data_IF_234477204171
#
_entry.id   IF_234477204171
#
_cell.length_a   1.000
_cell.length_b   1.000
_cell.length_c   1.000
_cell.angle_alpha   90.00
_cell.angle_beta   90.00
_cell.angle_gamma   90.00
#
_symmetry.space_group_name_H-M   'P 1'
#
loop_
_entity.id
_entity.type
_entity.pdbx_description
1 polymer ?
#
# COMPACT_ATOMS: atom_id res chain seq x y z
N UNK A 1 -34.44 -5.47 -32.47
CA UNK A 1 -33.57 -4.35 -32.66
C UNK A 1 -34.09 -2.63 -31.71
N UNK A 2 -35.24 -2.45 -31.32
CA UNK A 2 -35.65 -1.64 -30.37
C UNK A 2 -35.87 -1.60 -28.79
N UNK A 3 -35.07 -3.27 -28.21
CA UNK A 3 -34.95 -4.07 -26.82
C UNK A 3 -33.46 -3.39 -26.34
N UNK A 4 -32.75 -3.34 -27.02
CA UNK A 4 -31.30 -2.67 -26.84
C UNK A 4 -30.82 -1.30 -26.49
N UNK A 5 -32.13 -0.24 -27.15
CA UNK A 5 -31.74 0.91 -27.13
C UNK A 5 -32.60 1.38 -25.96
N UNK A 6 -33.74 0.47 -25.69
CA UNK A 6 -33.97 0.98 -24.00
C UNK A 6 -33.12 0.49 -22.91
N UNK A 7 -32.66 -0.03 -23.10
CA UNK A 7 -31.47 -0.62 -21.75
C UNK A 7 -30.78 0.43 -22.16
N UNK A 8 -30.16 0.85 -22.95
CA UNK A 8 -28.98 1.73 -23.30
C UNK A 8 -29.37 3.22 -22.82
N UNK A 9 -30.69 3.32 -22.54
CA UNK A 9 -30.82 4.79 -22.53
C UNK A 9 -31.45 5.06 -21.01
N UNK A 10 -31.50 3.28 -20.15
CA UNK A 10 -31.59 3.61 -18.83
C UNK A 10 -30.38 3.61 -18.30
N UNK A 11 -29.25 3.36 -18.68
CA UNK A 11 -27.79 3.29 -18.14
C UNK A 11 -27.48 4.49 -18.33
N UNK A 12 -28.32 5.64 -19.19
CA UNK A 12 -28.01 6.98 -19.19
C UNK A 12 -28.76 7.88 -18.19
N UNK A 13 -29.39 7.45 -17.61
CA UNK A 13 -30.43 7.20 -16.21
C UNK A 13 -29.63 7.89 -14.92
N UNK A 14 -28.90 6.70 -14.83
CA UNK A 14 -27.89 6.89 -13.62
C UNK A 14 -26.48 8.09 -13.68
N UNK A 15 -26.45 8.11 -15.05
CA UNK A 15 -25.72 9.63 -15.46
C UNK A 15 -25.68 10.58 -14.66
N UNK A 16 -26.55 11.27 -13.68
CA UNK A 16 -27.07 11.88 -13.38
C UNK A 16 -27.95 12.13 -11.66
N UNK A 17 -28.29 10.88 -11.41
CA UNK A 17 -28.59 11.03 -10.22
C UNK A 17 -27.86 11.24 -8.74
N UNK A 18 -28.42 12.19 -8.14
CA UNK A 18 -27.18 12.90 -7.03
C UNK A 18 -27.95 11.63 -6.18
N UNK A 19 -27.14 9.98 -6.10
CA UNK A 19 -27.48 9.26 -4.78
C UNK A 19 -27.05 9.17 -3.48
N UNK A 20 -26.92 10.67 -3.16
CA UNK A 20 -26.30 11.05 -1.91
C UNK A 20 -27.43 10.73 -0.72
N UNK A 21 -28.59 11.60 -0.98
CA UNK A 21 -29.91 11.56 -0.26
C UNK A 21 -31.03 10.69 -0.38
N UNK A 22 -30.99 9.80 -1.30
CA UNK A 22 -31.85 9.40 -0.97
C UNK A 22 -31.75 7.66 -1.05
N UNK A 23 -33.04 6.98 -0.53
CA UNK A 23 -33.05 5.33 -0.83
C UNK A 23 -33.52 5.10 -2.25
N UNK A 24 -32.43 4.42 -2.48
CA UNK A 24 -32.79 3.89 -4.05
C UNK A 24 -33.08 1.84 -4.69
N UNK A 25 -33.71 2.15 -4.74
CA UNK A 25 -33.73 0.24 -5.38
C UNK A 25 -33.24 0.25 -7.01
N UNK A 26 -31.86 -0.71 -6.91
CA UNK A 26 -31.30 -0.79 -8.70
C UNK A 26 -31.37 -2.60 -8.91
N UNK A 27 -32.38 -3.08 -7.60
CA UNK A 27 -32.08 -4.88 -7.97
C UNK A 27 -32.64 -5.23 -9.24
N UNK A 28 -33.00 -4.36 -10.45
CA UNK A 28 -33.47 -4.47 -11.37
C UNK A 28 -32.78 -4.39 -12.50
N UNK A 29 -31.72 -3.45 -12.44
CA UNK A 29 -30.75 -2.49 -13.10
C UNK A 29 -29.43 -3.89 -13.06
N UNK A 30 -29.25 -4.01 -14.63
CA UNK A 30 -27.79 -4.69 -14.96
C UNK A 30 -26.56 -3.32 -14.28
N UNK A 31 -26.62 -2.86 -13.19
CA UNK A 31 -24.91 -2.37 -12.30
C UNK A 31 -24.38 -2.78 -11.45
N UNK A 32 -22.49 -2.81 -11.72
CA UNK A 32 -22.38 -2.96 -11.18
C UNK A 32 -21.75 -2.60 -9.60
N UNK A 33 -21.92 -3.11 -8.70
CA UNK A 33 -21.25 -2.21 -7.46
C UNK A 33 -20.31 -1.38 -7.20
N UNK A 34 -19.32 -1.33 -7.86
CA UNK A 34 -18.36 -0.54 -8.07
C UNK A 34 -18.82 0.48 -8.63
N UNK A 35 -19.43 0.42 -9.67
CA UNK A 35 -20.28 1.51 -10.21
C UNK A 35 -20.91 2.33 -9.23
N UNK A 36 -21.64 2.25 -8.77
CA UNK A 36 -22.34 2.93 -7.80
C UNK A 36 -21.96 2.99 -6.45
N UNK A 37 -21.18 2.80 -5.54
CA UNK A 37 -19.61 2.70 -4.93
C UNK A 37 -19.22 4.46 -5.48
N UNK A 38 -18.44 4.38 -6.35
CA UNK A 38 -17.69 5.33 -7.05
C UNK A 38 -18.98 6.44 -7.14
N UNK A 39 -20.31 6.38 -7.95
CA UNK A 39 -21.23 7.46 -7.94
C UNK A 39 -21.29 7.88 -6.48
N UNK A 40 -21.46 7.19 -5.33
CA UNK A 40 -21.96 7.41 -4.19
C UNK A 40 -21.16 8.51 -3.58
N UNK A 41 -19.45 7.72 -3.79
CA UNK A 41 -18.51 8.88 -3.25
C UNK A 41 -18.14 9.91 -4.02
N UNK A 42 -19.06 10.50 -5.09
CA UNK A 42 -19.28 11.55 -6.23
C UNK A 42 -18.06 11.60 -7.12
N UNK A 43 -17.12 10.71 -6.70
CA UNK A 43 -16.13 10.49 -7.70
C UNK A 43 -16.36 10.04 -9.62
N UNK A 44 -16.67 11.56 -9.35
CA UNK A 44 -16.77 11.26 -11.07
C UNK A 44 -15.56 10.73 -12.16
N UNK A 45 -15.78 10.24 -12.97
CA UNK A 45 -14.45 9.51 -13.69
C UNK A 45 -13.43 10.57 -14.20
N UNK A 46 -12.59 11.39 -13.49
CA UNK A 46 -11.57 12.09 -14.45
C UNK A 46 -10.95 11.70 -15.19
N UNK A 47 -11.54 11.75 -16.56
CA UNK A 47 -11.21 10.93 -18.27
C UNK A 47 -9.52 11.10 -17.66
N UNK A 48 -8.93 9.94 -18.52
CA UNK A 48 -7.60 9.85 -18.04
C UNK A 48 -6.96 11.17 -19.16
N UNK A 49 -6.03 11.93 -18.43
CA UNK A 49 -5.75 13.28 -19.59
C UNK A 49 -4.72 12.71 -20.17
N UNK A 50 -4.79 12.45 -21.10
CA UNK A 50 -4.13 12.78 -22.25
C UNK A 50 -3.32 13.46 -22.05
N UNK A 51 -1.48 13.02 -21.61
CA UNK A 51 -0.24 13.77 -21.66
C UNK A 51 0.02 13.52 -23.11
N UNK A 52 0.17 15.32 -23.63
CA UNK A 52 0.62 15.03 -24.60
C UNK A 52 2.07 15.20 -24.50
N UNK A 53 2.92 14.41 -25.45
CA UNK A 53 4.50 14.15 -25.87
C UNK A 53 4.82 15.82 -25.96
N UNK A 54 5.83 15.91 -25.24
CA UNK A 54 7.14 17.23 -25.97
C UNK A 54 8.45 16.93 -25.30
N UNK A 55 9.30 16.57 -26.80
CA UNK A 55 9.99 16.22 -26.43
C UNK A 55 11.34 17.52 -26.14
N UNK A 56 12.24 16.83 -25.06
CA UNK A 56 13.01 17.88 -24.46
C UNK A 56 14.48 17.18 -24.36
N UNK A 57 15.50 16.42 -24.58
CA UNK A 57 16.99 15.99 -23.87
C UNK A 57 17.10 16.67 -23.08
N UNK A 58 17.64 15.45 -22.17
CA UNK A 58 19.11 15.86 -21.47
C UNK A 58 19.07 14.59 -20.48
N UNK A 59 20.27 14.11 -21.11
CA UNK A 59 21.20 12.73 -20.16
C UNK A 59 20.93 12.86 -19.05
N UNK A 60 20.21 12.32 -18.33
CA UNK A 60 20.55 11.84 -16.70
C UNK A 60 20.99 10.62 -16.81
N UNK A 61 21.90 10.26 -15.79
CA UNK A 61 22.17 9.31 -15.97
C UNK A 61 21.23 8.25 -14.86
N UNK A 62 20.28 7.48 -15.32
CA UNK A 62 19.50 6.43 -14.90
C UNK A 62 20.27 5.95 -13.48
N UNK A 63 19.80 6.73 -12.24
CA UNK A 63 20.05 5.92 -10.89
C UNK A 63 19.06 4.93 -11.20
N UNK A 64 19.74 3.58 -10.83
CA UNK A 64 19.04 2.34 -10.63
C UNK A 64 17.63 2.30 -9.85
N UNK A 65 16.50 2.24 -10.22
CA UNK A 65 15.24 2.25 -9.33
C UNK A 65 15.36 1.46 -8.32
N UNK A 66 15.66 1.83 -7.23
CA UNK A 66 15.74 0.81 -5.91
C UNK A 66 14.08 0.16 -6.60
N UNK A 67 13.68 -1.00 -5.78
CA UNK A 67 12.29 -1.74 -5.95
C UNK A 67 11.95 -1.08 -4.62
N UNK A 68 11.07 0.52 -5.36
CA UNK A 68 10.41 0.84 -4.03
C UNK A 68 9.38 -0.04 -3.15
N UNK A 69 9.39 -0.63 -1.69
CA UNK A 69 8.85 -0.83 -0.98
C UNK A 69 7.66 -0.37 -1.04
N UNK A 70 6.44 -0.98 -1.05
CA UNK A 70 5.20 -0.79 -0.94
C UNK A 70 4.98 0.72 -0.03
N UNK A 71 4.53 1.88 -0.20
CA UNK A 71 4.31 2.40 0.61
C UNK A 71 2.90 1.69 1.38
N UNK A 72 3.59 1.97 3.22
CA UNK A 72 2.38 1.23 3.93
C UNK A 72 1.07 1.83 3.97
N UNK A 73 0.29 1.39 3.56
CA UNK A 73 -1.15 1.99 3.10
C UNK A 73 -1.86 2.83 4.00
N UNK A 74 -2.14 3.81 3.67
CA UNK A 74 -2.79 4.98 4.87
C UNK A 74 -3.88 3.88 5.49
N UNK A 75 -4.47 4.57 6.39
CA UNK A 75 -5.33 3.47 7.10
C UNK A 75 -6.75 4.20 6.58
N UNK A 76 -7.51 3.35 5.35
CA UNK A 76 -8.67 3.71 5.01
C UNK A 76 -9.74 4.75 5.05
N UNK A 77 -10.48 5.27 4.29
CA UNK A 77 -11.47 6.11 4.88
C UNK A 77 -12.67 4.66 5.38
N UNK A 78 -13.91 5.59 6.70
CA UNK A 78 -14.47 4.67 6.74
C UNK A 78 -15.89 3.98 5.78
N UNK A 79 -16.04 5.02 4.92
CA UNK A 79 -16.95 4.38 3.92
C UNK A 79 -16.51 3.28 2.66
N UNK A 80 -15.04 3.78 2.81
CA UNK A 80 -14.13 2.62 1.88
C UNK A 80 -14.45 1.20 2.37
N UNK A 81 -14.87 0.85 3.87
CA UNK A 81 -14.95 -0.35 4.50
C UNK A 81 -16.20 -0.85 4.38
N UNK A 82 -17.04 0.24 4.90
CA UNK A 82 -18.31 0.02 5.14
C UNK A 82 -19.35 0.42 4.20
N UNK A 83 -19.04 0.90 3.37
CA UNK A 83 -19.89 1.43 2.29
C UNK A 83 -20.68 0.02 1.49
N UNK A 84 -20.51 -1.06 1.56
CA UNK A 84 -20.90 -1.89 0.33
C UNK A 84 -21.17 -3.56 1.79
N UNK A 85 -22.43 -3.57 1.72
CA UNK A 85 -22.61 -4.84 2.48
C UNK A 85 -23.25 -5.73 1.42
N UNK A 86 -22.22 -6.76 0.90
CA UNK A 86 -22.42 -8.12 0.09
C UNK A 86 -22.67 -9.62 0.61
N UNK A 87 -22.79 -9.63 2.09
CA UNK A 87 -22.57 -10.85 3.06
C UNK A 87 -21.33 -11.54 3.03
N UNK A 88 -20.04 -11.19 2.41
CA UNK A 88 -18.96 -11.27 2.50
C UNK A 88 -18.41 -11.16 3.26
N UNK A 89 -17.98 -11.52 4.64
CA UNK A 89 -16.87 -10.46 5.57
C UNK A 89 -15.54 -10.01 5.13
N UNK A 90 -15.57 -9.76 4.36
CA UNK A 90 -13.69 -9.22 3.51
C UNK A 90 -14.12 -7.35 3.42
N UNK A 91 -13.49 -7.30 4.07
CA UNK A 91 -11.94 -7.91 5.28
C UNK A 91 -12.67 -8.19 6.39
N UNK A 92 -11.65 -8.73 7.19
CA UNK A 92 -12.58 -9.50 8.56
C UNK A 92 -13.37 -8.01 9.52
N UNK A 93 -14.12 -8.58 10.36
CA UNK A 93 -15.37 -8.33 11.14
C UNK A 93 -14.32 -6.80 12.40
N UNK A 94 -12.78 -7.26 12.68
CA UNK A 94 -11.85 -6.25 13.16
C UNK A 94 -12.10 -5.07 12.62
N UNK A 95 -11.65 -5.17 10.99
CA UNK A 95 -11.28 -4.31 10.35
C UNK A 95 -12.96 -2.96 10.31
N UNK A 96 -14.13 -3.70 10.02
CA UNK A 96 -14.86 -2.99 9.86
C UNK A 96 -15.57 -2.20 10.92
N UNK A 97 -15.58 -2.87 12.04
CA UNK A 97 -15.59 -2.76 13.59
C UNK A 97 -14.57 -1.03 14.00
N UNK A 98 -13.40 -1.33 13.63
CA UNK A 98 -12.05 -0.56 13.44
C UNK A 98 -12.74 1.20 12.74
N UNK A 99 -13.07 0.82 11.34
CA UNK A 99 -14.00 2.02 10.26
C UNK A 99 -15.02 2.24 11.26
N UNK A 100 -16.00 1.73 11.69
CA UNK A 100 -17.48 1.95 12.52
C UNK A 100 -16.76 3.23 13.70
N UNK A 101 -15.89 2.65 14.67
CA UNK A 101 -15.70 3.46 15.87
C UNK A 101 -14.66 4.47 15.37
N UNK A 102 -14.16 4.89 13.91
CA UNK A 102 -13.33 5.92 14.06
C UNK A 102 -14.73 6.85 13.23
N UNK A 103 -15.49 6.73 12.72
CA UNK A 103 -16.59 7.36 12.13
C UNK A 103 -17.16 7.89 13.45
N UNK A 104 -17.47 7.63 14.77
CA UNK A 104 -18.51 7.81 15.60
C UNK A 104 -17.31 8.67 16.29
N UNK A 105 -15.53 9.09 15.66
CA UNK A 105 -14.67 9.85 16.46
C UNK A 105 -13.61 8.82 17.55
N UNK A 106 -13.96 7.75 17.69
CA UNK A 106 -12.81 7.01 18.49
C UNK A 106 -11.65 7.02 17.93
N UNK A 107 -10.59 7.55 18.75
CA UNK A 107 -9.33 7.41 18.40
C UNK A 107 -8.90 5.80 19.28
N UNK A 108 -7.82 5.50 18.72
CA UNK A 108 -6.74 4.63 19.15
C UNK A 108 -5.73 5.04 20.39
N UNK A 109 -5.76 4.37 21.63
CA UNK A 109 -4.46 5.56 22.70
C UNK A 109 -3.06 5.33 21.89
N UNK A 110 -2.92 4.08 20.91
CA UNK A 110 -1.59 3.47 19.65
C UNK A 110 -1.16 4.93 19.01
N UNK A 111 -2.12 5.89 18.58
CA UNK A 111 -2.28 6.54 17.98
C UNK A 111 -1.10 7.71 17.24
N UNK A 112 -0.61 8.19 17.95
CA UNK A 112 0.49 9.54 18.74
C UNK A 112 1.80 8.26 18.40
N UNK A 113 2.08 7.11 19.21
CA UNK A 113 2.90 5.97 18.86
C UNK A 113 3.21 6.28 17.15
N UNK A 114 1.85 5.30 16.85
CA UNK A 114 1.88 5.54 15.16
C UNK A 114 2.54 6.34 14.17
N UNK A 115 2.11 7.62 14.34
CA UNK A 115 2.39 8.62 14.07
C UNK A 115 4.05 8.78 14.12
N UNK A 116 4.87 8.73 15.60
CA UNK A 116 5.99 9.30 15.92
C UNK A 116 6.98 8.22 15.04
N UNK A 117 6.47 6.98 14.52
CA UNK A 117 7.02 5.72 14.13
C UNK A 117 6.55 6.07 12.49
N UNK A 118 5.77 6.60 11.97
CA UNK A 118 5.52 6.93 10.50
C UNK A 118 6.69 8.40 10.31
N UNK A 119 6.75 9.36 11.31
CA UNK A 119 7.99 10.24 11.24
C UNK A 119 9.12 9.65 10.73
N UNK A 120 9.31 8.56 11.98
CA UNK A 120 10.47 8.38 12.49
C UNK A 120 11.22 7.90 10.69
N UNK A 121 10.32 7.17 10.01
CA UNK A 121 10.08 6.18 8.73
C UNK A 121 10.10 7.24 7.57
N UNK A 122 9.75 8.34 7.79
CA UNK A 122 9.95 9.28 6.62
C UNK A 122 10.97 9.74 6.53
N UNK A 123 11.72 10.21 7.56
CA UNK A 123 13.10 11.09 8.25
C UNK A 123 14.36 10.20 7.76
N UNK A 124 13.96 8.98 7.72
CA UNK A 124 15.08 7.31 7.69
C UNK A 124 15.49 7.18 5.97
N UNK A 125 16.63 7.52 5.89
CA UNK A 125 17.55 7.92 4.67
C UNK A 125 18.50 7.04 4.19
N UNK A 126 18.15 6.15 3.65
CA UNK A 126 19.04 4.62 3.56
C UNK A 126 20.01 5.27 2.11
N UNK A 127 21.20 5.49 2.21
CA UNK A 127 22.42 5.14 0.95
C UNK A 127 22.56 4.37 -0.36
N UNK A 128 22.22 4.98 -1.11
CA UNK A 128 23.21 3.92 -2.43
C UNK A 128 24.46 3.99 -2.43
N UNK A 129 24.79 2.52 -2.15
CA UNK A 129 26.48 2.34 -1.99
C UNK A 129 27.03 1.65 -3.32
N UNK A 130 27.50 2.17 -3.69
CA UNK A 130 28.68 1.04 -4.82
C UNK A 130 29.97 0.69 -4.49
N UNK A 131 30.15 -0.71 -3.15
CA UNK A 131 31.65 -0.59 -3.08
C UNK A 131 32.09 -1.72 -4.06
N UNK A 132 31.37 -2.40 -5.43
CA UNK A 132 31.86 -3.10 -6.36
C UNK A 132 33.21 -2.58 -6.99
N UNK A 133 31.98 -0.99 -7.57
CA UNK A 133 33.41 -0.59 -8.34
C UNK A 133 34.26 0.13 -7.78
N UNK A 134 34.32 0.83 -6.27
CA UNK A 134 35.80 0.99 -5.55
C UNK A 134 36.79 -0.55 -5.46
N UNK A 135 35.73 -1.58 -5.24
CA UNK A 135 37.18 -3.14 -5.43
C UNK A 135 37.85 -2.93 -6.51
N UNK A 136 37.23 -2.95 -7.55
CA UNK A 136 37.03 -3.44 -8.80
C UNK A 136 38.65 -1.93 -9.36
N UNK A 137 38.58 -0.90 -8.93
CA UNK A 137 39.35 -0.19 -8.95
C UNK A 137 40.74 -0.64 -8.01
N UNK A 138 40.42 -0.85 -7.34
CA UNK A 138 41.78 -0.94 -6.20
C UNK A 138 42.40 -2.19 -7.50
N UNK A 139 41.96 -3.21 -7.14
CA UNK A 139 42.33 -4.18 -8.03
C UNK A 139 43.04 -3.65 -9.30
N UNK A 140 42.57 -2.90 -10.43
CA UNK A 140 42.73 -2.36 -11.17
C UNK A 140 44.69 -1.98 -11.28
N UNK A 141 43.93 -0.86 -10.29
CA UNK A 141 45.36 0.15 -9.69
C UNK A 141 46.62 -1.12 -9.41
N UNK A 142 46.46 -2.00 -8.29
CA UNK A 142 47.60 -2.83 -7.99
C UNK A 142 48.03 -3.76 -8.95
N UNK A 143 47.04 -4.24 -9.96
CA UNK A 143 47.59 -4.75 -10.83
C UNK A 143 48.62 -4.08 -12.13
N UNK A 144 48.70 -2.90 -12.10
CA UNK A 144 48.93 -2.00 -12.85
C UNK A 144 50.15 -1.93 -11.96
N UNK A 145 50.39 -1.91 -10.95
CA UNK A 145 51.74 -1.31 -9.84
C UNK A 145 52.91 -2.16 -10.17
N UNK A 146 51.48 -3.73 -10.07
CA UNK A 146 52.49 -4.61 -10.15
C UNK A 146 53.24 -4.91 -11.65
N UNK A 147 52.79 -5.05 -12.30
CA UNK A 147 53.12 -4.66 -13.79
C UNK A 147 54.68 -4.10 -13.54
N UNK A 148 54.12 -2.68 -13.36
CA UNK A 148 55.54 -1.30 -13.59
C UNK A 148 56.90 -1.82 -12.81
N UNK A 149 56.24 -2.35 -11.31
CA UNK A 149 57.67 -3.20 -10.74
C UNK A 149 58.15 -4.01 -11.39
N UNK A 150 57.80 -5.61 -12.12
CA UNK A 150 58.77 -5.95 -12.82
C UNK A 150 58.82 -5.55 -14.06
N UNK A 151 58.26 -4.51 -14.62
CA UNK A 151 59.10 -3.77 -15.88
C UNK A 151 60.53 -3.10 -15.06
N UNK A 152 60.49 -2.19 -14.20
CA UNK A 152 61.02 -1.66 -13.46
C UNK A 152 62.52 -3.06 -13.14
N UNK A 153 61.88 -4.17 -12.46
CA UNK A 153 63.13 -4.53 -12.14
C UNK A 153 63.80 -5.63 -13.47
N UNK A 154 63.06 -5.72 -14.73
CA UNK A 154 63.61 -5.93 -16.28
C UNK A 154 64.95 -4.75 -16.32
N UNK A 155 64.27 -3.64 -16.26
CA UNK A 155 65.11 -2.53 -17.14
C UNK A 155 66.25 -2.35 -16.15
N UNK A 156 66.13 -2.66 -14.91
CA UNK A 156 67.63 -2.47 -13.77
C UNK A 156 68.29 -3.34 -14.09
N UNK A 157 68.24 -4.55 -14.36
CA UNK A 157 68.68 -6.16 -14.63
C UNK A 157 69.51 -5.45 -16.12
N UNK A 158 68.80 -5.11 -16.78
CA UNK A 158 69.18 -4.62 -18.47
C UNK A 158 70.16 -3.65 -18.86
N UNK A 159 70.29 -2.71 -18.07
CA UNK A 159 71.18 -1.51 -17.17
C UNK A 159 72.32 -1.91 -16.89
N UNK A 160 72.07 -2.93 -15.76
CA UNK A 160 73.20 -3.76 -15.28
C UNK A 160 73.95 -4.39 -15.95
N UNK A 161 73.77 -5.04 -16.96
CA UNK A 161 74.37 -6.07 -17.95
C UNK A 161 75.15 -5.06 -18.99
N UNK A 162 74.40 -4.18 -19.19
CA UNK A 162 75.45 -3.23 -20.17
C UNK A 162 76.17 -2.71 -19.79
N UNK A 163 76.07 -1.98 -18.34
CA UNK A 163 77.44 -1.30 -17.96
C UNK A 163 78.76 -2.77 -17.57
N UNK A 164 78.17 -3.64 -17.29
CA UNK A 164 79.44 -4.87 -17.56
C UNK A 164 79.52 -5.35 -18.86
N UNK A 165 79.51 -4.62 -19.50
CA UNK A 165 79.88 -4.97 -21.54
C UNK A 165 79.68 -3.65 -21.81
N UNK A 166 80.25 -2.65 -21.25
CA UNK A 166 80.93 -1.21 -21.57
C UNK A 166 79.51 -0.74 -22.61
N UNK A 167 79.07 -1.40 -22.73
CA UNK A 167 77.47 -0.71 -23.65
C UNK A 167 77.17 0.41 -23.58
N UNK A 168 76.32 1.23 -24.27
CA UNK A 168 75.83 2.38 -24.72
C UNK A 168 74.47 2.27 -23.51
N UNK A 169 74.05 3.26 -22.70
CA UNK A 169 73.30 3.35 -21.23
C UNK A 169 72.18 4.08 -21.45
N UNK A 170 72.18 4.94 -22.04
CA UNK A 170 71.51 6.14 -21.96
C UNK A 170 70.36 6.04 -21.80
N UNK A 171 69.80 5.30 -22.93
CA UNK A 171 68.22 4.83 -23.34
C UNK A 171 67.50 4.12 -22.33
N UNK A 172 68.54 3.16 -21.82
CA UNK A 172 67.68 2.26 -20.48
C UNK A 172 67.55 2.78 -19.70
N UNK A 173 68.45 3.75 -19.09
CA UNK A 173 68.22 4.88 -18.07
C UNK A 173 67.29 5.90 -17.83
N UNK A 174 66.98 6.23 -19.57
CA UNK A 174 65.38 6.68 -19.63
C UNK A 174 64.51 6.17 -19.34
N UNK A 175 64.71 4.94 -19.55
CA UNK A 175 63.20 4.17 -19.92
C UNK A 175 63.14 3.94 -18.31
N UNK A 176 64.24 3.67 -17.12
CA UNK A 176 64.19 3.39 -16.37
C UNK A 176 63.58 4.51 -15.42
N UNK A 177 64.05 5.84 -15.42
CA UNK A 177 63.52 6.78 -14.99
C UNK A 177 61.60 7.28 -15.24
N UNK A 178 61.59 6.84 -16.50
CA UNK A 178 60.15 6.99 -16.81
C UNK A 178 59.01 5.93 -15.85
N UNK A 179 59.71 4.67 -16.40
CA UNK A 179 59.23 3.60 -15.82
C UNK A 179 58.83 4.21 -13.75
N UNK A 180 60.02 4.21 -13.42
CA UNK A 180 59.89 4.90 -11.54
C UNK A 180 58.91 5.86 -11.56
N UNK A 181 58.67 6.44 -12.78
CA UNK A 181 58.05 7.78 -12.10
C UNK A 181 56.51 7.45 -12.57
N UNK A 182 56.27 6.44 -13.45
CA UNK A 182 54.91 6.01 -13.75
C UNK A 182 54.61 5.00 -12.82
N UNK A 183 55.37 4.57 -11.66
CA UNK A 183 55.41 3.51 -10.96
C UNK A 183 54.85 4.25 -9.46
N UNK A 184 55.48 5.42 -9.13
CA UNK A 184 55.15 6.17 -7.91
C UNK A 184 53.93 6.84 -8.26
N UNK A 185 53.21 7.22 -9.60
CA UNK A 185 51.96 7.71 -10.16
C UNK A 185 51.39 6.93 -9.14
N UNK A 186 51.05 5.67 -10.44
CA UNK A 186 50.25 4.28 -10.03
C UNK A 186 50.60 3.99 -8.13
N UNK A 187 51.57 4.04 -7.33
CA UNK A 187 51.42 3.57 -6.23
C UNK A 187 50.30 4.79 -5.47
N UNK A 188 50.46 5.99 -5.68
CA UNK A 188 49.81 7.02 -5.54
C UNK A 188 48.48 6.51 -5.49
N UNK A 189 47.86 6.40 -6.89
CA UNK A 189 46.51 6.19 -7.16
C UNK A 189 45.57 5.14 -6.72
N UNK A 190 47.15 3.61 -6.12
CA UNK A 190 46.37 2.97 -5.60
C UNK A 190 45.79 2.87 -4.23
N UNK A 191 47.04 3.88 -3.36
CA UNK A 191 46.52 4.39 -1.92
C UNK A 191 45.03 5.41 -1.93
N UNK A 192 44.93 6.31 -2.72
CA UNK A 192 43.72 6.43 -3.00
C UNK A 192 42.46 5.56 -3.58
N UNK A 193 42.73 4.60 -4.20
CA UNK A 193 41.22 4.00 -4.61
C UNK A 193 41.35 2.98 -3.20
N UNK A 194 42.58 2.78 -2.69
CA UNK A 194 41.96 1.88 -1.17
C UNK A 194 41.33 2.89 -0.42
N UNK A 195 41.81 3.86 0.14
CA UNK A 195 40.98 5.08 1.25
C UNK A 195 39.52 4.61 0.80
N UNK A 196 39.57 5.13 -0.46
CA UNK A 196 37.95 5.28 -1.39
C UNK A 196 37.07 4.13 -0.69
N UNK A 197 37.75 3.08 -1.24
CA UNK A 197 37.05 1.25 -1.07
C UNK A 197 36.44 1.47 0.62
N UNK A 198 37.81 2.03 1.44
CA UNK A 198 37.56 1.94 2.92
C UNK A 198 36.32 2.79 2.86
N UNK A 199 36.30 4.06 2.90
CA UNK A 199 34.87 5.11 2.80
C UNK A 199 33.97 3.88 2.89
N UNK A 200 33.67 3.85 1.56
CA UNK A 200 32.45 2.86 0.52
C UNK A 200 32.19 1.54 1.28
N UNK A 201 33.06 0.92 1.95
CA UNK A 201 32.86 0.02 3.04
C UNK A 201 32.10 0.31 3.89
N UNK A 202 32.59 1.35 4.50
CA UNK A 202 31.92 2.05 5.66
C UNK A 202 30.52 2.78 5.50
N UNK A 203 30.30 3.37 4.76
CA UNK A 203 29.17 3.75 4.15
C UNK A 203 27.89 2.61 4.27
N UNK A 204 28.58 1.37 3.50
CA UNK A 204 27.88 0.26 2.64
C UNK A 204 27.49 0.16 4.39
N UNK A 205 28.47 -0.42 5.28
CA UNK A 205 27.92 -0.71 6.79
C UNK A 205 26.79 0.16 7.20
N UNK A 206 26.96 1.44 7.18
CA UNK A 206 25.69 2.26 8.20
C UNK A 206 23.92 2.37 6.96
N UNK A 207 24.54 1.84 5.72
CA UNK A 207 23.49 1.81 4.67
C UNK A 207 22.73 0.40 5.14
N UNK A 208 23.47 -0.94 5.30
CA UNK A 208 22.84 -1.90 5.97
C UNK A 208 22.38 -1.85 7.83
N UNK A 209 22.70 -1.10 8.39
CA UNK A 209 22.25 -0.75 9.93
C UNK A 209 20.85 0.50 9.66
N UNK A 210 20.68 1.31 8.85
CA UNK A 210 19.53 1.76 7.98
C UNK A 210 18.42 1.28 8.00
N UNK A 211 18.66 -0.01 6.62
CA UNK A 211 18.25 -0.63 6.24
C UNK A 211 17.10 -1.66 7.15
N UNK A 212 18.41 -2.06 8.52
CA UNK A 212 17.63 -2.88 9.63
C UNK A 212 16.90 -1.98 10.77
N UNK A 213 17.08 -0.54 10.82
CA UNK A 213 16.50 -0.03 11.34
C UNK A 213 14.93 0.78 10.71
N UNK A 214 14.98 0.86 9.03
CA UNK A 214 13.94 0.82 8.24
C UNK A 214 12.90 -0.47 8.59
N UNK A 215 13.44 -1.41 8.80
CA UNK A 215 12.46 -3.03 8.76
C UNK A 215 11.95 -3.29 10.33
N UNK A 216 12.64 -2.41 11.43
CA UNK A 216 12.07 -2.52 12.54
C UNK A 216 10.94 -1.66 12.98
N UNK A 217 11.03 -0.41 12.21
CA UNK A 217 10.29 0.81 12.35
C UNK A 217 8.77 0.43 11.45
N UNK A 218 9.38 -0.77 10.26
CA UNK A 218 8.03 -1.20 9.66
C UNK A 218 7.00 -2.00 10.24
N UNK A 219 7.91 -2.83 10.95
CA UNK A 219 7.32 -3.98 11.74
C UNK A 219 6.62 -3.65 12.97
N UNK A 220 7.08 -2.79 13.40
CA UNK A 220 6.37 -1.90 14.43
C UNK A 220 5.33 -0.94 13.96
N UNK A 221 5.47 -0.54 13.14
CA UNK A 221 4.20 0.33 12.53
C UNK A 221 2.77 -0.64 11.90
N UNK A 222 3.10 -2.07 11.61
CA UNK A 222 2.65 -2.90 11.39
C UNK A 222 1.45 -3.34 12.57
N UNK A 223 2.73 -3.63 14.10
CA UNK A 223 2.18 -3.75 15.10
C UNK A 223 1.00 -2.69 15.78
N UNK A 224 1.80 -1.58 15.29
CA UNK A 224 0.67 -0.87 15.94
C UNK A 224 -0.24 -0.40 15.36
N UNK A 225 -1.07 -0.74 14.17
CA UNK A 225 -1.75 -0.77 13.62
C UNK A 225 -2.74 -1.49 13.34
N UNK A 226 -2.23 -2.59 14.23
CA UNK A 226 -3.11 -4.30 15.14
C UNK A 226 -3.68 -3.76 16.39
N UNK A 227 -2.33 -3.11 16.81
CA UNK A 227 -3.16 -2.97 18.12
C UNK A 227 -4.29 -1.78 18.17
N UNK A 228 -4.15 -0.71 17.16
CA UNK A 228 -5.17 0.23 17.20
C UNK A 228 -6.39 -0.23 16.71
N UNK A 229 -6.36 -1.24 15.66
CA UNK A 229 -8.03 -1.42 15.16
C UNK A 229 -8.17 -2.71 16.43
N UNK A 230 -7.62 -3.32 16.92
CA UNK A 230 -8.31 -4.08 17.98
C UNK A 230 -8.41 -3.04 19.41
N UNK A 231 -7.45 -2.27 19.68
CA UNK A 231 -8.31 -0.80 20.67
C UNK A 231 -9.71 -0.48 20.12
N UNK A 232 -9.86 -0.17 19.22
CA UNK A 232 -10.99 0.38 18.50
C UNK A 232 -12.12 -0.48 18.05
N UNK A 233 -11.78 -1.52 17.82
CA UNK A 233 -13.25 -3.00 17.51
C UNK A 233 -13.61 -3.31 18.76
N UNK A 234 -12.53 -2.90 20.13
CA UNK A 234 -12.72 -3.23 21.63
C UNK A 234 -14.03 -2.01 22.01
N UNK A 235 -13.48 -0.96 21.53
CA UNK A 235 -14.31 0.44 22.08
C UNK A 235 -16.09 0.36 21.62
N UNK A 236 -15.99 0.01 20.33
CA UNK A 236 -17.65 -0.19 20.14
C UNK A 236 -18.40 -1.82 20.03
N UNK A 237 -17.53 -2.58 21.10
CA UNK A 237 -18.05 -4.16 20.45
C UNK A 237 -19.66 -4.55 21.67
N UNK A 238 -19.93 -3.00 22.41
CA UNK A 238 -21.01 -3.52 23.20
C UNK A 238 -22.19 -3.04 22.25
N UNK A 239 -21.67 -1.79 21.51
CA UNK A 239 -22.48 -1.22 20.87
C UNK A 239 -23.21 -2.01 19.77
N UNK A 240 -22.18 -2.39 18.80
CA UNK A 240 -22.15 -3.77 17.90
C UNK A 240 -23.19 -5.16 18.31
N UNK A 241 -23.03 -5.43 20.10
CA UNK A 241 -23.92 -5.98 20.24
C UNK A 241 -25.04 -5.76 20.58
N UNK A 242 -25.66 -4.61 20.10
CA UNK A 242 -26.97 -4.12 20.75
C UNK A 242 -27.50 -4.19 19.21
N UNK A 243 -26.66 -3.55 18.24
CA UNK A 243 -26.79 -3.20 17.06
C UNK A 243 -27.38 -4.41 16.29
N UNK A 244 -26.60 -6.32 16.60
CA UNK A 244 -26.84 -7.18 16.13
C UNK A 244 -28.44 -7.52 16.25
N UNK A 245 -28.66 -7.44 17.90
CA UNK A 245 -30.16 -7.52 18.26
C UNK A 245 -31.14 -6.69 17.35
N UNK A 246 -30.72 -5.16 17.31
CA UNK A 246 -31.59 -4.42 16.38
C UNK A 246 -31.64 -5.02 15.24
N UNK A 247 -30.72 -5.70 14.42
CA UNK A 247 -30.66 -5.97 13.04
C UNK A 247 -31.54 -7.06 13.01
N UNK A 248 -31.10 -7.81 13.52
CA UNK A 248 -31.59 -9.18 13.91
C UNK A 248 -33.27 -9.56 13.70
N UNK A 249 -34.02 -8.15 14.78
CA UNK A 249 -35.25 -7.68 14.52
C UNK A 249 -35.58 -7.92 13.20
N UNK A 250 -35.39 -7.63 12.14
CA UNK A 250 -35.99 -7.18 11.11
C UNK A 250 -36.13 -8.47 10.29
N UNK A 251 -37.78 -8.19 9.76
CA UNK A 251 -38.22 -9.60 9.15
C UNK A 251 -37.68 -9.80 7.70
N UNK A 252 -37.52 -8.76 7.08
CA UNK A 252 -37.19 -8.51 5.54
C UNK A 252 -35.51 -8.55 5.27
N UNK A 253 -35.13 -9.20 6.06
CA UNK A 253 -33.56 -9.74 6.09
C UNK A 253 -33.45 -10.61 6.01
N UNK A 254 -33.04 -11.69 5.07
CA UNK A 254 -32.22 -12.70 4.14
C UNK A 254 -31.72 -13.52 5.59
N UNK A 255 -31.45 -12.95 6.48
CA UNK A 255 -30.38 -12.98 7.91
C UNK A 255 -30.48 -13.44 9.36
N UNK A 256 -31.76 -13.41 9.13
CA UNK A 256 -32.87 -13.83 10.32
C UNK A 256 -32.78 -15.05 10.62
N UNK A 257 -32.09 -15.23 11.85
CA UNK A 257 -31.94 -16.57 12.69
C UNK A 257 -32.81 -16.71 13.37
N UNK A 258 -32.99 -18.14 13.38
CA UNK A 258 -34.63 -18.61 14.37
C UNK A 258 -33.71 -18.84 16.14
N UNK A 259 -32.86 -18.50 16.08
CA UNK A 259 -31.88 -17.89 17.38
C UNK A 259 -30.87 -16.98 17.23
N UNK A 260 -31.03 -15.74 18.06
CA UNK A 260 -30.49 -14.58 17.85
C UNK A 260 -29.37 -14.90 18.38
N UNK A 261 -28.26 -14.72 17.98
CA UNK A 261 -26.34 -15.29 17.85
C UNK A 261 -26.31 -14.83 19.93
N UNK A 262 -26.18 -15.16 20.88
CA UNK A 262 -25.48 -15.14 22.59
C UNK A 262 -25.02 -13.65 21.62
N UNK A 263 -25.30 -12.35 22.09
CA UNK A 263 -25.07 -11.06 22.60
C UNK A 263 -24.10 -11.06 24.03
N UNK A 264 -24.81 -11.91 24.83
CA UNK A 264 -23.58 -12.05 26.54
C UNK A 264 -22.57 -12.12 25.84
N UNK A 265 -21.66 -11.64 26.17
CA UNK A 265 -20.41 -11.91 25.99
C UNK A 265 -19.46 -11.21 24.78
N UNK A 266 -19.62 -10.80 23.65
CA UNK A 266 -18.83 -10.00 22.76
C UNK A 266 -17.49 -9.50 22.92
N UNK A 267 -17.08 -9.61 23.85
CA UNK A 267 -15.30 -8.72 24.74
C UNK A 267 -14.33 -8.86 23.56
N UNK A 268 -14.72 -10.17 22.88
CA UNK A 268 -13.97 -9.77 21.59
C UNK A 268 -14.87 -10.03 20.41
N UNK A 269 -14.44 -9.18 18.93
CA UNK A 269 -15.37 -8.67 17.91
C UNK A 269 -14.77 -10.41 16.98
N UNK A 270 -13.80 -10.66 17.21
CA UNK A 270 -13.27 -11.66 16.72
C UNK A 270 -13.87 -13.11 17.06
N UNK A 271 -14.70 -12.99 18.00
CA UNK A 271 -15.34 -14.13 18.46
C UNK A 271 -16.70 -14.39 17.70
N UNK A 272 -17.23 -13.42 16.83
CA UNK A 272 -18.93 -13.73 16.68
C UNK A 272 -18.64 -14.87 15.65
N UNK A 273 -19.86 -15.36 16.10
CA UNK A 273 -20.13 -16.66 15.00
C UNK A 273 -21.89 -16.64 14.04
N UNK A 274 -22.06 -15.60 14.07
CA UNK A 274 -23.22 -15.43 13.62
C UNK A 274 -23.31 -14.98 12.16
N UNK A 275 -24.07 -15.20 11.42
CA UNK A 275 -23.72 -14.80 9.84
C UNK A 275 -22.92 -13.29 9.75
N UNK A 276 -22.52 -13.26 8.57
CA UNK A 276 -21.35 -11.93 7.58
C UNK A 276 -22.28 -11.07 7.81
N UNK A 277 -23.33 -10.96 6.74
CA UNK A 277 -24.32 -10.16 6.16
C UNK A 277 -25.04 -9.32 8.07
N UNK A 278 -25.16 -9.87 8.85
CA UNK A 278 -25.88 -9.54 10.04
C UNK A 278 -24.76 -8.87 10.96
N UNK A 279 -23.55 -9.55 10.81
CA UNK A 279 -22.01 -8.53 11.09
C UNK A 279 -22.11 -6.84 10.32
N UNK A 280 -21.80 -7.56 9.21
CA UNK A 280 -21.86 -5.79 8.19
C UNK A 280 -22.82 -5.24 8.62
N UNK A 281 -24.13 -5.13 8.68
CA UNK A 281 -25.39 -4.36 8.65
C UNK A 281 -25.62 -3.86 10.24
N UNK A 282 -24.98 -4.48 11.25
CA UNK A 282 -24.77 -4.19 12.28
C UNK A 282 -23.59 -3.32 12.60
N UNK A 283 -22.26 -3.49 12.24
CA UNK A 283 -21.22 -2.77 11.98
C UNK A 283 -21.59 -0.98 10.97
N UNK A 284 -22.14 -1.32 10.19
CA UNK A 284 -22.89 -0.06 9.62
C UNK A 284 -23.55 0.58 10.59
N UNK A 285 -24.59 -0.03 11.25
CA UNK A 285 -25.58 0.69 12.41
C UNK A 285 -24.83 1.50 13.51
N UNK A 286 -23.44 1.07 13.87
CA UNK A 286 -22.85 1.50 14.56
C UNK A 286 -21.80 2.62 14.54
N UNK A 287 -21.40 2.63 12.99
CA UNK A 287 -21.45 3.47 12.05
C UNK A 287 -22.09 5.04 12.49
N UNK A 288 -21.38 6.00 12.02
CA UNK A 288 -21.79 7.43 11.67
C UNK A 288 -21.18 7.91 9.96
N UNK A 289 -22.02 7.66 9.38
CA UNK A 289 -22.25 7.65 7.68
C UNK A 289 -22.93 8.92 7.19
N UNK A 290 -21.88 9.93 6.80
CA UNK A 290 -22.74 11.49 6.27
C UNK A 290 -23.05 10.11 4.60
N UNK A 291 -22.35 8.99 4.28
CA UNK A 291 -22.70 8.56 2.98
C UNK A 291 -23.42 7.31 2.98
N UNK A 292 -24.38 6.99 1.50
CA UNK A 292 -25.28 6.33 1.43
C UNK A 292 -24.43 4.45 1.63
N UNK A 293 -24.93 3.56 2.37
CA UNK A 293 -24.59 1.93 2.32
C UNK A 293 -25.30 1.59 1.02
N UNK A 294 -24.44 0.92 0.69
CA UNK A 294 -24.98 0.06 -0.34
C UNK A 294 -24.73 -1.46 -0.05
N UNK A 295 -26.43 -2.07 -0.19
CA UNK A 295 -26.65 -3.69 -0.30
C UNK A 295 -26.69 -4.26 -1.02
N UNK A 296 -26.27 -5.31 -0.86
CA UNK A 296 -26.21 -6.44 -2.18
C UNK A 296 -27.69 -6.91 -1.95
N UNK A 297 -28.21 -7.51 -3.19
CA UNK A 297 -29.64 -8.11 -3.11
C UNK A 297 -29.81 -9.87 -2.20
N UNK A 298 -28.71 -10.51 -2.16
CA UNK A 298 -28.08 -11.72 -1.74
C UNK A 298 -28.38 -11.49 -0.17
N UNK A 299 -28.24 -10.25 0.84
CA UNK A 299 -28.24 -9.84 2.07
C UNK A 299 -30.41 -9.38 2.11
N UNK A 300 -30.56 -8.51 1.48
CA UNK A 300 -31.56 -8.48 1.61
C UNK A 300 -32.96 -9.08 0.84
N UNK A 301 -32.47 -10.56 1.03
CA UNK A 301 -33.66 -11.56 0.23
C UNK A 301 -34.89 -11.45 0.54
N UNK A 302 -35.88 -11.42 -0.17
CA UNK A 302 -37.21 -11.12 -0.20
C UNK A 302 -37.99 -12.42 0.65
N UNK A 303 -38.77 -11.72 1.23
CA UNK A 303 -39.80 -12.67 2.12
C UNK A 303 -40.58 -13.02 1.12
N UNK A 304 -40.17 -13.99 0.19
CA UNK A 304 -41.12 -14.31 -1.10
C UNK A 304 -42.41 -15.40 -0.38
N UNK A 305 -42.91 -15.14 0.95
CA UNK A 305 -43.75 -15.24 1.51
C UNK A 305 -45.15 -14.28 1.43
N UNK A 306 -45.63 -14.88 0.44
CA UNK A 306 -46.81 -14.57 0.61
C UNK A 306 -47.05 -13.06 0.14
N UNK A 307 -47.60 -12.57 -1.12
CA UNK A 307 -48.77 -12.13 -2.13
C UNK A 307 -48.70 -12.18 -3.52
N UNK A 308 -49.30 -12.87 -4.02
CA UNK A 308 -49.60 -12.88 -6.05
C UNK A 308 -50.56 -11.38 -6.52
N UNK A 309 -49.97 -10.08 -5.59
CA UNK A 309 -50.73 -8.81 -6.26
C UNK A 309 -49.53 -7.90 -6.47
N UNK A 310 -49.34 -8.27 -7.98
CA UNK A 310 -48.54 -6.86 -8.69
C UNK A 310 -49.31 -5.44 -7.83
N UNK A 311 -48.45 -4.72 -7.39
CA UNK A 311 -48.12 -3.40 -7.57
C UNK A 311 -47.70 -2.73 -6.70
N UNK A 312 -45.73 -2.18 -8.07
CA UNK A 312 -45.30 -1.32 -7.67
C UNK A 312 -44.62 -0.30 -6.75
N UNK A 313 -45.51 -0.68 -5.28
CA UNK A 313 -45.20 0.20 -4.24
C UNK A 313 -44.88 -0.76 -2.86
N UNK A 314 -44.24 -1.82 -3.32
CA UNK A 314 -43.56 -2.46 -2.21
C UNK A 314 -41.98 -2.40 -1.77
N UNK A 315 -41.22 -2.22 -2.96
CA UNK A 315 -40.23 -2.35 -2.91
C UNK A 315 -38.90 -1.17 -2.42
N UNK A 316 -40.10 0.15 -2.41
CA UNK A 316 -39.32 1.22 -1.31
C UNK A 316 -39.51 0.76 0.25
N UNK A 317 -40.31 -0.03 0.43
CA UNK A 317 -40.81 -0.68 2.09
C UNK A 317 -39.42 -1.53 2.50
N UNK A 318 -38.48 -1.67 1.54
CA UNK A 318 -37.81 -2.43 1.99
C UNK A 318 -36.46 -1.91 1.98
N UNK A 319 -35.76 -0.74 1.31
CA UNK A 319 -34.74 0.15 1.90
C UNK A 319 -35.35 1.29 2.49
N UNK A 320 -36.62 1.49 3.30
CA UNK A 320 -36.64 1.97 4.01
C UNK A 320 -36.22 1.97 5.28
N UNK A 321 -37.13 0.04 5.67
CA UNK A 321 -36.98 -0.52 6.58
C UNK A 321 -35.24 -0.72 6.73
N UNK A 322 -34.68 -1.03 5.88
CA UNK A 322 -33.28 -1.20 5.87
C UNK A 322 -32.62 0.11 6.58
N UNK A 323 -32.84 1.09 5.67
CA UNK A 323 -32.39 2.58 5.88
C UNK A 323 -33.20 3.21 7.42
N UNK A 324 -34.35 2.71 8.11
CA UNK A 324 -34.90 3.04 9.79
C UNK A 324 -34.03 2.23 10.60
N UNK A 325 -33.60 1.14 9.97
CA UNK A 325 -32.73 0.75 10.98
C UNK A 325 -31.23 0.80 11.28
N UNK A 326 -30.44 1.15 9.80
CA UNK A 326 -29.28 1.38 9.83
C UNK A 326 -29.38 2.99 10.66
N UNK A 327 -30.18 3.65 10.15
CA UNK A 327 -30.06 5.32 10.24
C UNK A 327 -29.49 5.85 9.50
N UNK A 328 -29.34 5.23 7.98
CA UNK A 328 -28.72 5.84 7.42
C UNK A 328 -29.36 5.34 6.00
N UNK A 329 -29.06 6.53 5.02
CA UNK A 329 -29.80 6.37 3.45
C UNK A 329 -28.80 4.82 2.61
N UNK A 330 -29.66 3.67 2.47
CA UNK A 330 -29.07 3.08 1.50
C UNK A 330 -29.80 2.86 -0.07
N UNK A 331 -28.99 2.02 -0.85
CA UNK A 331 -28.90 1.59 -2.22
C UNK A 331 -29.30 0.56 -1.93
N UNK A 332 -30.13 -0.60 -2.75
CA UNK A 332 -30.28 -1.87 -3.20
C UNK A 332 -29.79 -2.07 -4.12
N UNK A 333 -28.84 -2.91 -3.99
CA UNK A 333 -28.54 -3.62 -5.60
C UNK A 333 -28.50 -5.20 -5.72
#
# INVERSE_FOLDING_TARGET
MRRADESRRRVEGVEGVDLRDEDVDLRDEDVAPDTVLAAVRGERERPPSLRHGRLSGFEHTETPETPDAPPIPEIPASHDVLGHVDGDLQPSLRVWLAAAARSVGREPPQRAAYDDVRAALDDLVVPDVDVAAARRRVAEAGAEEARLREELATLRGRLQARRETDAPTEGVAAELAETATRLSEVETERVAAEQTLDRREAAAREAREKREQQLELEDRAANLRRAMRESLAAAVAPAFADAVASVAAVDCLSVAVETPPPTEGIADPGAYDGPDALAQLAAVRVADLDTPVVVSAAVADDADSVTDDADSAADDSVADAIAEVLGTPVVLL
#
